data_IF_769134590892
#
_entry.id   IF_769134590892
#
_cell.length_a   1.000
_cell.length_b   1.000
_cell.length_c   1.000
_cell.angle_alpha   90.00
_cell.angle_beta   90.00
_cell.angle_gamma   90.00
#
_symmetry.space_group_name_H-M   'P 1'
#
loop_
_entity.id
_entity.type
_entity.pdbx_description
1 polymer ?
#
# COMPACT_ATOMS: atom_id res chain seq x y z
N UNK A 1 23.09 -14.95 39.91
CA UNK A 1 22.95 -13.47 38.91
C UNK A 1 22.43 -14.69 37.77
N UNK A 2 20.97 -14.38 36.99
CA UNK A 2 20.79 -14.79 35.54
C UNK A 2 19.70 -13.32 35.36
N UNK A 3 20.01 -12.50 34.39
CA UNK A 3 19.66 -11.65 33.60
C UNK A 3 18.83 -12.30 32.83
N UNK A 4 17.52 -12.48 32.34
CA UNK A 4 16.86 -12.70 31.78
C UNK A 4 16.68 -11.73 30.60
N UNK A 5 17.45 -11.15 29.50
CA UNK A 5 17.21 -10.84 28.20
C UNK A 5 15.99 -10.95 27.34
N UNK A 6 15.13 -11.02 28.42
CA UNK A 6 13.32 -10.69 27.33
C UNK A 6 13.88 -10.03 25.91
N UNK A 7 13.72 -10.57 24.97
CA UNK A 7 13.83 -9.58 23.09
C UNK A 7 12.22 -9.29 23.06
N UNK A 8 12.64 -7.66 23.29
CA UNK A 8 11.26 -7.06 22.99
C UNK A 8 10.68 -7.59 21.21
N UNK A 9 9.74 -8.37 21.89
CA UNK A 9 8.51 -8.27 20.47
C UNK A 9 8.40 -7.16 20.31
N UNK A 10 8.21 -6.55 19.18
CA UNK A 10 8.11 -5.09 18.78
C UNK A 10 6.10 -5.74 18.25
N UNK A 11 5.06 -5.44 18.84
CA UNK A 11 3.74 -5.64 18.50
C UNK A 11 3.85 -4.89 17.00
N UNK A 12 3.23 -5.37 16.20
CA UNK A 12 3.14 -4.38 15.10
C UNK A 12 1.34 -4.40 15.58
N UNK A 13 0.64 -3.43 15.55
CA UNK A 13 -0.71 -3.25 15.93
C UNK A 13 -1.02 -3.39 14.25
N UNK A 14 -2.23 -3.43 14.17
CA UNK A 14 -3.68 -3.91 13.12
C UNK A 14 -4.80 -2.51 13.22
N UNK A 15 -4.91 -1.75 12.13
CA UNK A 15 -5.65 -1.21 12.09
C UNK A 15 -7.00 -1.23 11.33
N UNK A 16 -7.97 -1.74 11.38
CA UNK A 16 -9.22 -1.91 10.38
C UNK A 16 -9.48 -0.48 9.66
N UNK A 17 -9.58 -0.66 8.16
CA UNK A 17 -9.83 0.70 7.70
C UNK A 17 -11.17 0.62 7.20
N UNK A 18 -11.35 -0.23 6.17
CA UNK A 18 -12.85 -0.89 5.37
C UNK A 18 -13.17 -2.63 5.39
N UNK A 19 -14.04 -3.17 5.01
CA UNK A 19 -14.60 -4.05 4.74
C UNK A 19 -14.04 -4.73 2.91
N UNK A 20 -13.46 -5.61 3.29
CA UNK A 20 -13.16 -6.34 2.33
C UNK A 20 -14.08 -6.27 0.78
N UNK A 21 -15.60 -5.93 1.03
CA UNK A 21 -16.61 -5.65 0.07
C UNK A 21 -16.51 -4.02 -0.20
N UNK A 22 -16.17 -3.26 0.19
CA UNK A 22 -15.75 -2.26 0.35
C UNK A 22 -14.78 -1.86 -1.08
N UNK A 23 -13.87 -3.21 -1.27
CA UNK A 23 -12.68 -2.65 -2.66
C UNK A 23 -13.34 -3.04 -3.99
N UNK A 24 -12.83 -2.51 -4.92
CA UNK A 24 -12.94 -2.47 -6.43
C UNK A 24 -11.90 -3.51 -7.00
N UNK A 25 -12.44 -4.84 -7.52
CA UNK A 25 -10.94 -5.47 -7.97
C UNK A 25 -10.55 -4.44 -9.30
N UNK A 26 -8.91 -4.68 -8.87
CA UNK A 26 -8.04 -4.32 -10.18
C UNK A 26 -8.18 -2.76 -10.00
N UNK A 27 -8.80 -1.98 -9.08
CA UNK A 27 -8.90 -0.70 -8.91
C UNK A 27 -8.71 -0.05 -7.50
N UNK A 28 -7.88 1.38 -7.20
CA UNK A 28 -7.66 1.94 -6.46
C UNK A 28 -9.19 2.41 -5.04
N UNK A 29 -8.80 1.74 -4.35
CA UNK A 29 -9.93 3.16 -2.98
C UNK A 29 -8.75 3.17 -2.03
N UNK A 30 -9.06 4.65 -1.77
CA UNK A 30 -8.27 5.48 -0.76
C UNK A 30 -9.22 5.42 0.65
N UNK A 31 -8.20 5.21 2.28
CA UNK A 31 -8.48 5.51 3.03
C UNK A 31 -8.11 6.32 4.14
N UNK A 32 -8.61 6.62 5.16
CA UNK A 32 -7.77 7.63 5.86
C UNK A 32 -7.35 6.41 7.11
N UNK A 33 -5.73 7.22 7.66
CA UNK A 33 -5.20 6.43 8.06
C UNK A 33 -4.32 7.42 9.10
N UNK A 34 -4.11 7.88 10.39
CA UNK A 34 -3.39 8.74 10.87
C UNK A 34 -2.60 9.60 10.40
N UNK A 35 -3.58 10.61 9.81
CA UNK A 35 -3.21 11.92 9.14
C UNK A 35 -2.77 11.21 7.34
N UNK A 36 -2.89 10.16 6.90
CA UNK A 36 -1.95 10.12 5.76
C UNK A 36 -3.56 9.54 4.91
N UNK A 37 -3.73 10.04 3.57
CA UNK A 37 -4.53 9.05 2.81
C UNK A 37 -3.93 7.65 2.39
N UNK A 38 -4.16 6.60 1.99
CA UNK A 38 -3.67 5.17 1.81
C UNK A 38 -4.13 4.90 0.55
N UNK A 39 -4.02 4.67 -0.06
CA UNK A 39 -4.20 3.64 -1.58
C UNK A 39 -4.31 2.78 -1.27
N UNK A 40 -5.41 1.59 -1.21
CA UNK A 40 -5.26 0.11 -1.36
C UNK A 40 -5.80 -0.11 -2.75
N UNK A 41 -5.16 -1.37 -3.09
CA UNK A 41 -5.40 -1.72 -4.05
C UNK A 41 -5.63 -3.45 -3.99
N UNK A 42 -6.90 -3.86 -4.69
CA UNK A 42 -7.23 -4.89 -4.58
C UNK A 42 -7.28 -5.74 -5.94
N UNK A 43 -6.00 -6.99 -6.05
CA UNK A 43 -6.12 -7.82 -6.79
C UNK A 43 -5.94 -9.29 -7.02
N UNK A 44 -7.74 -9.61 -6.89
CA UNK A 44 -7.79 -10.86 -6.66
C UNK A 44 -7.42 -11.93 -7.93
N UNK A 45 -6.73 -13.10 -7.39
CA UNK A 45 -5.96 -14.17 -8.32
C UNK A 45 -4.74 -13.96 -8.56
N UNK A 46 -4.10 -13.14 -7.25
CA UNK A 46 -2.69 -12.93 -7.61
C UNK A 46 -2.43 -13.68 -5.89
N UNK A 47 -1.39 -14.18 -5.53
CA UNK A 47 -0.69 -14.42 -4.40
C UNK A 47 -0.90 -13.74 -3.21
N UNK A 48 -0.96 -12.28 -3.45
CA UNK A 48 -0.69 -11.60 -2.79
C UNK A 48 -1.86 -10.63 -3.69
N UNK A 49 -2.91 -10.29 -3.10
CA UNK A 49 -4.42 -9.90 -3.56
C UNK A 49 -4.21 -8.35 -2.90
N UNK A 50 -3.61 -8.12 -1.73
CA UNK A 50 -3.75 -6.63 -0.89
C UNK A 50 -2.44 -5.60 -0.93
N UNK A 51 -2.34 -4.69 -1.36
CA UNK A 51 -1.18 -3.87 -1.61
C UNK A 51 -2.31 -2.66 -0.81
N UNK A 52 -0.82 -1.45 -0.36
CA UNK A 52 -1.50 -0.31 0.42
C UNK A 52 -0.60 0.22 0.57
N UNK A 53 0.16 1.81 -0.89
CA UNK A 53 0.82 2.65 -0.59
C UNK A 53 0.42 4.16 -0.50
N UNK A 54 1.14 5.14 -0.82
CA UNK A 54 0.82 6.64 -0.40
C UNK A 54 -0.31 6.65 -1.42
N UNK A 55 -1.23 7.88 -1.59
CA UNK A 55 -2.29 8.00 -2.42
C UNK A 55 -1.76 9.35 -2.94
N UNK A 56 -0.84 10.20 -2.05
CA UNK A 56 -0.07 11.41 -2.57
C UNK A 56 1.13 11.10 -3.01
N UNK A 57 1.08 11.43 -4.72
CA UNK A 57 1.99 11.28 -5.83
C UNK A 57 3.08 12.22 -4.75
N UNK A 58 4.32 12.01 -5.01
CA UNK A 58 5.51 12.51 -4.62
C UNK A 58 6.00 13.71 -5.60
N UNK A 59 5.73 13.35 -7.03
CA UNK A 59 5.73 13.96 -8.17
C UNK A 59 4.65 15.45 -7.63
N UNK A 60 3.84 15.43 -8.20
CA UNK A 60 2.76 16.06 -8.44
C UNK A 60 2.44 16.86 -6.72
N UNK A 61 2.33 16.08 -5.79
CA UNK A 61 2.29 16.64 -4.90
C UNK A 61 0.55 16.30 -4.37
N UNK A 62 0.05 15.82 -5.48
CA UNK A 62 -1.88 15.89 -5.66
C UNK A 62 -1.62 14.27 -4.90
N UNK A 63 -3.19 13.82 -4.00
CA UNK A 63 -4.05 12.85 -4.03
C UNK A 63 -4.38 12.22 -4.74
N UNK A 64 -3.75 11.75 -5.59
CA UNK A 64 -4.43 10.60 -7.26
C UNK A 64 -3.82 9.60 -6.89
N UNK A 65 -2.88 8.74 -6.34
CA UNK A 65 -2.31 7.14 -6.72
C UNK A 65 -3.70 6.52 -6.75
N UNK A 66 -4.15 6.61 -5.60
CA UNK A 66 -5.07 5.43 -5.63
C UNK A 66 -6.11 5.72 -7.04
N UNK A 67 -5.80 6.68 -7.96
CA UNK A 67 -6.59 6.97 -9.78
C UNK A 67 -6.17 6.52 -10.91
N UNK A 68 -4.60 5.84 -10.05
CA UNK A 68 -3.82 5.38 -11.19
C UNK A 68 -3.81 3.87 -12.27
N UNK A 69 -3.77 3.47 -13.26
CA UNK A 69 -3.86 2.08 -13.77
C UNK A 69 -3.21 1.04 -13.20
N UNK A 70 -3.57 0.14 -12.75
CA UNK A 70 -2.76 -1.21 -12.22
C UNK A 70 -1.83 -1.85 -13.41
N UNK A 71 -0.67 -1.57 -13.26
CA UNK A 71 -0.11 -2.49 -14.96
C UNK A 71 1.02 -3.17 -14.64
N UNK A 72 1.30 -4.23 -15.19
CA UNK A 72 2.73 -4.65 -14.84
C UNK A 72 3.94 -4.47 -16.10
N UNK A 73 5.17 -4.25 -15.61
CA UNK A 73 6.34 -4.01 -15.78
C UNK A 73 7.59 -4.84 -15.89
N UNK A 74 7.59 -5.20 -16.63
CA UNK A 74 9.13 -6.80 -16.77
C UNK A 74 8.46 -7.45 -15.44
N UNK A 75 7.36 -7.92 -15.48
CA UNK A 75 6.69 -8.50 -14.08
C UNK A 75 6.71 -8.41 -12.87
N UNK A 76 6.70 -7.08 -12.40
CA UNK A 76 6.49 -6.34 -11.45
C UNK A 76 5.03 -5.72 -11.37
N UNK A 77 4.38 -5.22 -10.12
CA UNK A 77 3.30 -5.19 -10.45
C UNK A 77 3.55 -3.19 -9.61
N UNK A 78 2.77 -2.72 -10.96
CA UNK A 78 2.82 -1.50 -10.64
C UNK A 78 1.54 -0.41 -10.60
N UNK A 79 1.60 0.31 -9.99
CA UNK A 79 0.46 2.12 -10.53
C UNK A 79 1.29 2.65 -11.32
N UNK A 80 0.82 3.01 -12.72
CA UNK A 80 1.04 4.09 -13.55
C UNK A 80 -0.51 5.20 -12.42
N UNK A 81 1.02 6.60 -11.95
CA UNK A 81 0.48 7.60 -12.07
C UNK A 81 -0.10 8.54 -12.28
N UNK A 82 -1.56 9.31 -12.51
CA UNK A 82 -2.57 9.30 -13.14
C UNK A 82 -2.02 10.88 -14.19
N UNK A 83 -1.00 11.70 -13.44
CA UNK A 83 -0.46 12.77 -14.09
C UNK A 83 0.64 12.57 -15.06
N UNK A 84 1.36 11.91 -14.46
CA UNK A 84 2.94 12.21 -15.19
C UNK A 84 3.48 10.70 -15.68
N UNK A 85 2.50 9.94 -15.47
CA UNK A 85 2.64 7.90 -15.78
C UNK A 85 3.66 7.79 -15.62
N UNK A 86 4.26 8.37 -14.85
CA UNK A 86 5.70 7.12 -13.04
C UNK A 86 5.01 5.89 -12.99
N UNK A 87 5.41 4.95 -13.28
CA UNK A 87 4.75 3.55 -12.51
C UNK A 87 5.87 3.49 -11.54
N UNK A 88 5.09 2.97 -10.02
CA UNK A 88 5.16 2.49 -8.88
C UNK A 88 5.11 1.32 -8.60
N UNK A 89 6.06 0.84 -7.79
CA UNK A 89 5.92 -0.67 -7.71
C UNK A 89 4.79 -0.36 -6.58
N UNK A 90 4.01 -1.38 -6.75
CA UNK A 90 2.73 -1.81 -5.49
C UNK A 90 3.47 -2.32 -4.34
N UNK A 91 4.38 -3.54 -3.98
CA UNK A 91 5.20 -4.31 -3.45
C UNK A 91 6.31 -3.08 -2.27
N UNK A 92 7.09 -2.69 -3.30
CA UNK A 92 8.17 -1.93 -3.03
C UNK A 92 7.84 0.24 -2.62
N UNK A 93 7.19 0.44 -4.00
CA UNK A 93 6.55 1.74 -3.40
C UNK A 93 7.62 2.10 -4.82
N UNK A 94 8.84 1.93 -5.06
CA UNK A 94 9.60 2.67 -5.87
C UNK A 94 9.29 2.75 -7.37
N UNK A 95 9.52 4.11 -7.63
CA UNK A 95 9.50 4.87 -8.99
C UNK A 95 10.62 3.87 -9.92
N UNK A 96 9.67 3.26 -11.16
CA UNK A 96 10.99 2.67 -12.06
C UNK A 96 11.55 3.26 -12.74
N UNK A 97 11.26 4.81 -13.40
CA UNK A 97 12.32 5.54 -13.68
C UNK A 97 13.19 6.59 -13.20
N UNK A 98 12.91 6.55 -11.75
CA UNK A 98 13.23 7.80 -11.17
C UNK A 98 13.77 7.13 -9.63
N UNK A 99 14.80 6.58 -9.51
CA UNK A 99 14.99 5.85 -8.10
C UNK A 99 15.37 6.76 -6.93
N UNK A 100 14.88 8.26 -7.02
CA UNK A 100 14.92 8.95 -5.76
C UNK A 100 13.49 9.62 -5.37
N UNK A 101 12.19 8.56 -6.02
CA UNK A 101 11.22 8.81 -5.78
C UNK A 101 10.42 7.46 -5.29
N UNK A 102 9.99 7.40 -4.15
CA UNK A 102 9.12 6.18 -3.88
C UNK A 102 7.71 6.95 -2.49
N UNK A 103 6.86 5.55 -2.92
CA UNK A 103 5.29 6.01 -2.48
C UNK A 103 6.05 5.24 -0.58
N UNK A 104 5.39 5.52 0.14
CA UNK A 104 5.04 4.94 1.63
C UNK A 104 4.75 3.47 1.45
N UNK A 105 4.40 2.21 1.97
CA UNK A 105 4.09 0.76 1.84
C UNK A 105 3.88 0.51 2.94
N UNK A 106 2.53 0.83 3.33
CA UNK A 106 1.68 -0.47 4.56
C UNK A 106 1.81 -1.69 4.40
N UNK A 107 1.86 -2.42 5.26
CA UNK A 107 1.59 -3.59 5.58
C UNK A 107 0.40 -3.74 5.67
N UNK A 108 -0.33 -4.54 4.96
CA UNK A 108 -2.17 -5.02 4.63
C UNK A 108 -2.34 -6.18 4.65
N UNK A 109 -3.56 -6.60 5.61
CA UNK A 109 -4.24 -7.80 5.53
C UNK A 109 -5.83 -8.12 5.39
N UNK A 110 -6.18 -9.21 5.00
CA UNK A 110 -7.82 -9.17 5.08
C UNK A 110 -7.69 -9.82 6.20
N UNK A 111 -8.49 -9.91 7.21
CA UNK A 111 -8.74 -10.55 9.02
C UNK A 111 -10.33 -10.47 9.28
N UNK A 112 -10.73 -11.65 9.05
CA UNK A 112 -12.33 -11.76 9.22
C UNK A 112 -13.64 -10.78 8.25
N UNK A 113 -12.91 -10.70 7.40
CA UNK A 113 -13.64 -9.80 5.98
C UNK A 113 -13.22 -8.46 6.19
N UNK A 114 -12.27 -7.77 7.43
CA UNK A 114 -12.01 -6.74 8.13
C UNK A 114 -10.43 -5.89 6.65
N UNK A 115 -9.85 -5.02 6.13
CA UNK A 115 -8.87 -4.65 5.52
C UNK A 115 -8.60 -4.07 6.74
N UNK A 116 -7.30 -4.36 7.16
CA UNK A 116 -6.22 -3.58 8.10
C UNK A 116 -4.85 -3.45 7.57
N UNK A 117 -4.84 -2.62 8.14
CA UNK A 117 -3.08 -1.47 7.33
C UNK A 117 -2.06 -1.57 9.28
N UNK A 118 -1.41 -1.94 9.05
CA UNK A 118 -0.16 -2.01 10.06
C UNK A 118 0.18 -0.51 10.34
N UNK A 119 -0.08 -0.14 11.49
CA UNK A 119 0.14 1.02 12.33
C UNK A 119 1.70 1.47 13.21
N UNK A 120 2.43 2.09 12.48
CA UNK A 120 3.87 2.15 13.62
C UNK A 120 3.65 2.84 14.84
#
# INVERSE_FOLDING_TARGET
>A
MALLNAAVTTQVNWQAVCQADDLVADSGVVVWLDGAQVALFYLPGQAQPLYAVDNRDPRSGANIIGRGLVGSVQGELVVAAPLYKQHFSLQTGECLEDGGQRLRVWPVRLNDGAVELAIA
#
